data_IF_737253595566
#
_entry.id   IF_737253595566
#
_cell.length_a   1.000
_cell.length_b   1.000
_cell.length_c   1.000
_cell.angle_alpha   90.00
_cell.angle_beta   90.00
_cell.angle_gamma   90.00
#
_symmetry.space_group_name_H-M   'P 1'
#
loop_
_entity.id
_entity.type
_entity.pdbx_description
1 polymer ?
#
# COMPACT_ATOMS: atom_id res chain seq x y z
N UNK A 1 -16.87 -25.71 1.84
CA UNK A 1 -15.63 -26.46 2.58
C UNK A 1 -14.38 -26.93 1.40
N UNK A 2 -13.55 -26.16 0.48
CA UNK A 2 -13.15 -26.09 -0.69
C UNK A 2 -11.42 -26.53 0.78
N UNK A 3 -11.52 -27.62 -0.21
CA UNK A 3 -9.96 -28.13 0.47
C UNK A 3 -8.63 -27.51 0.02
N UNK A 4 -8.03 -27.12 1.29
CA UNK A 4 -6.64 -25.72 0.80
C UNK A 4 -5.74 -26.84 -0.09
N UNK A 5 -5.40 -26.45 -1.30
CA UNK A 5 -4.42 -27.38 -1.39
C UNK A 5 -3.13 -26.70 -1.01
N UNK A 6 -2.51 -27.64 -0.07
CA UNK A 6 -1.04 -27.58 0.77
C UNK A 6 -0.37 -27.65 -0.39
N UNK A 7 0.10 -26.88 -1.37
CA UNK A 7 1.12 -26.46 -2.21
C UNK A 7 2.65 -26.85 -0.86
N UNK A 8 3.33 -27.56 -1.35
CA UNK A 8 4.16 -28.32 -0.83
C UNK A 8 5.33 -27.48 -1.55
N UNK A 9 5.66 -26.22 -1.34
CA UNK A 9 6.69 -25.46 -1.72
C UNK A 9 8.05 -26.38 -1.12
N UNK A 10 8.62 -27.38 -1.45
CA UNK A 10 9.66 -27.92 -0.58
C UNK A 10 10.83 -26.87 -1.18
N UNK A 11 11.04 -25.71 -0.29
CA UNK A 11 11.96 -24.80 -0.98
C UNK A 11 13.09 -25.94 -0.56
N UNK A 12 14.03 -26.10 -1.76
CA UNK A 12 15.50 -27.43 -0.98
C UNK A 12 15.82 -26.98 0.37
N UNK A 13 16.19 -28.03 0.77
CA UNK A 13 16.99 -28.29 2.02
C UNK A 13 18.29 -27.72 2.06
N UNK A 14 18.63 -27.06 1.01
CA UNK A 14 20.13 -26.29 1.02
C UNK A 14 20.11 -24.93 0.95
N UNK A 15 19.62 -24.30 2.34
CA UNK A 15 19.40 -22.83 2.70
C UNK A 15 20.52 -22.91 3.50
N UNK A 16 22.36 -23.73 2.98
CA UNK A 16 23.39 -22.73 3.24
C UNK A 16 24.08 -22.06 2.91
N UNK A 17 23.16 -20.84 2.76
CA UNK A 17 23.15 -19.69 1.77
C UNK A 17 24.64 -18.82 2.86
N UNK A 18 25.43 -18.21 2.37
CA UNK A 18 26.45 -17.36 3.04
C UNK A 18 25.52 -16.22 3.18
N UNK A 19 25.29 -16.18 4.12
CA UNK A 19 24.09 -14.83 4.82
C UNK A 19 25.41 -14.13 4.50
N UNK A 20 25.48 -12.80 3.67
CA UNK A 20 26.34 -11.78 4.29
C UNK A 20 25.47 -11.22 5.70
N UNK A 21 26.31 -11.85 6.64
CA UNK A 21 26.32 -10.70 8.16
C UNK A 21 25.60 -9.21 7.41
N UNK A 22 25.17 -8.91 8.45
CA UNK A 22 24.73 -7.47 8.50
C UNK A 22 26.24 -6.53 8.65
N UNK A 23 26.68 -5.59 7.88
CA UNK A 23 27.77 -4.74 7.90
C UNK A 23 28.54 -4.34 9.16
N UNK A 24 29.61 -4.97 9.62
CA UNK A 24 30.17 -4.99 10.76
C UNK A 24 30.07 -3.48 11.46
N UNK A 25 29.40 -2.64 11.10
CA UNK A 25 29.50 -1.07 11.75
C UNK A 25 28.95 -1.19 13.02
N UNK A 26 27.78 -2.28 13.40
CA UNK A 26 27.22 -2.14 14.47
C UNK A 26 25.57 -1.39 14.72
N UNK A 27 25.71 -0.73 13.37
CA UNK A 27 24.68 -0.06 13.19
C UNK A 27 23.13 -0.42 12.69
N UNK A 28 22.00 -0.88 13.03
CA UNK A 28 20.91 -1.15 12.57
C UNK A 28 20.32 -1.09 11.13
N UNK A 29 20.03 -2.24 10.72
CA UNK A 29 19.08 -1.67 9.24
C UNK A 29 18.20 -0.56 9.45
N UNK A 30 18.24 0.56 8.43
CA UNK A 30 17.24 1.62 8.07
C UNK A 30 16.98 1.76 7.09
N UNK A 31 15.51 1.36 6.46
CA UNK A 31 14.88 1.42 5.81
C UNK A 31 15.06 3.41 4.73
N UNK A 32 15.29 3.20 3.49
CA UNK A 32 15.61 4.42 2.86
C UNK A 32 13.95 5.13 2.85
N UNK A 33 13.84 5.86 2.66
CA UNK A 33 12.66 7.22 2.86
C UNK A 33 12.11 7.22 1.04
N UNK A 34 12.31 6.38 0.34
CA UNK A 34 11.61 6.40 -0.69
C UNK A 34 10.38 5.26 -1.08
N UNK A 35 9.41 5.89 -2.27
CA UNK A 35 8.15 5.26 -1.93
C UNK A 35 8.26 5.24 -3.83
N UNK A 36 7.72 3.65 -3.68
CA UNK A 36 7.19 3.07 -5.24
C UNK A 36 6.09 2.36 -5.54
N UNK A 37 5.47 3.07 -6.34
CA UNK A 37 3.89 2.74 -7.19
C UNK A 37 4.64 2.08 -8.46
N UNK A 38 3.44 1.03 -8.84
CA UNK A 38 3.87 0.56 -10.24
C UNK A 38 2.86 0.53 -10.93
N UNK A 39 2.67 1.25 -12.45
CA UNK A 39 1.89 1.48 -13.25
C UNK A 39 2.26 0.81 -14.77
N UNK A 40 1.48 -0.02 -14.83
CA UNK A 40 1.92 -1.07 -16.39
C UNK A 40 0.62 -0.37 -17.08
N UNK A 41 0.81 -0.80 -18.03
CA UNK A 41 0.01 0.41 -19.37
C UNK A 41 -0.63 -1.26 -19.75
N UNK A 42 -1.94 -1.45 -19.17
CA UNK A 42 -3.38 -2.64 -20.25
C UNK A 42 -3.07 -2.45 -21.76
N UNK A 43 -2.97 -1.09 -22.10
CA UNK A 43 -2.73 -1.07 -23.69
C UNK A 43 -1.68 -0.09 -24.01
N UNK A 44 -0.26 -0.41 -24.81
CA UNK A 44 0.78 0.21 -25.26
C UNK A 44 0.43 1.26 -25.66
N UNK A 45 -0.67 1.33 -26.50
CA UNK A 45 -0.67 2.96 -26.94
C UNK A 45 -2.52 3.45 -26.45
N UNK A 46 -2.67 2.95 -25.67
CA UNK A 46 -3.18 3.60 -24.34
C UNK A 46 -3.11 4.86 -23.92
N UNK A 47 -3.71 5.39 -22.98
CA UNK A 47 -3.44 6.84 -22.47
C UNK A 47 -3.74 6.53 -20.81
N UNK A 48 -2.73 7.38 -20.04
CA UNK A 48 -2.79 7.13 -18.34
C UNK A 48 -3.72 8.08 -18.09
N UNK A 49 -4.61 7.33 -17.21
CA UNK A 49 -6.36 7.53 -16.41
C UNK A 49 -6.09 6.98 -15.18
N UNK A 50 -5.45 8.08 -14.29
CA UNK A 50 -5.47 8.31 -12.97
C UNK A 50 -7.15 8.37 -12.16
N UNK A 51 -7.35 8.26 -11.43
CA UNK A 51 -8.59 9.13 -10.80
C UNK A 51 -8.49 9.51 -9.02
N UNK A 52 -9.16 9.99 -8.59
CA UNK A 52 -9.06 10.46 -7.69
C UNK A 52 -8.77 9.81 -6.66
N UNK A 53 -8.67 8.70 -6.33
CA UNK A 53 -8.50 7.47 -5.20
C UNK A 53 -7.12 6.91 -5.57
N UNK A 54 -6.10 7.44 -6.85
CA UNK A 54 -4.96 7.13 -6.93
C UNK A 54 -3.76 8.54 -6.68
N UNK A 55 -4.98 9.74 -6.92
CA UNK A 55 -4.71 11.13 -6.17
C UNK A 55 -3.92 10.80 -4.68
N UNK A 56 -5.49 10.48 -4.15
CA UNK A 56 -5.38 10.18 -2.64
C UNK A 56 -4.18 9.30 -1.87
N UNK A 57 -4.04 8.58 -2.61
CA UNK A 57 -3.01 7.47 -2.44
C UNK A 57 -1.80 8.00 -2.27
N UNK A 58 -1.33 8.54 -3.59
CA UNK A 58 0.00 9.35 -3.40
C UNK A 58 0.14 10.68 -2.62
N UNK A 59 -0.93 11.29 -2.72
CA UNK A 59 -0.83 12.19 -2.03
C UNK A 59 -0.69 12.41 0.00
N UNK A 60 -1.10 11.22 -0.03
CA UNK A 60 -1.22 10.89 1.32
C UNK A 60 0.09 10.41 1.77
N UNK A 61 0.87 9.70 1.34
CA UNK A 61 2.12 8.98 1.11
C UNK A 61 3.19 10.41 1.13
N UNK A 62 2.85 11.17 -0.01
CA UNK A 62 3.50 12.35 -0.13
C UNK A 62 3.51 13.35 1.16
N UNK A 63 2.54 13.62 1.96
CA UNK A 63 1.85 14.17 2.79
C UNK A 63 2.85 13.92 4.13
N UNK A 64 2.39 12.47 4.63
CA UNK A 64 2.47 12.12 5.88
C UNK A 64 4.06 11.43 5.94
N UNK A 65 4.63 10.56 5.22
CA UNK A 65 6.16 10.14 4.75
C UNK A 65 7.19 11.00 4.50
N UNK A 66 6.71 12.17 3.98
CA UNK A 66 7.37 13.60 3.14
C UNK A 66 9.09 12.60 3.08
N UNK A 67 8.87 11.73 1.85
CA UNK A 67 9.56 10.83 1.15
C UNK A 67 10.59 11.93 0.38
N UNK A 68 12.20 11.16 0.18
CA UNK A 68 13.06 11.57 -0.22
C UNK A 68 12.40 11.68 -1.83
N UNK A 69 11.64 10.61 -2.81
CA UNK A 69 11.07 10.45 -4.00
C UNK A 69 10.53 9.83 -3.95
N UNK A 70 9.32 9.47 -4.55
CA UNK A 70 8.39 8.98 -5.26
C UNK A 70 8.21 8.48 -6.65
N UNK A 71 8.75 7.07 -6.88
CA UNK A 71 9.08 6.29 -8.07
C UNK A 71 7.00 6.10 -8.60
N UNK A 72 7.12 6.40 -9.79
CA UNK A 72 6.24 5.53 -10.81
C UNK A 72 7.07 4.97 -11.64
N UNK A 73 7.01 3.72 -11.55
CA UNK A 73 7.48 2.57 -12.01
C UNK A 73 6.50 2.41 -13.17
N UNK A 74 6.70 2.63 -14.53
CA UNK A 74 5.81 1.93 -15.66
C UNK A 74 6.48 1.89 -16.97
N UNK A 75 5.81 1.56 -18.00
CA UNK A 75 6.09 0.77 -19.33
C UNK A 75 5.62 2.08 -20.10
N UNK A 76 4.74 3.21 -19.83
CA UNK A 76 4.62 4.20 -20.45
C UNK A 76 5.79 4.16 -20.99
N UNK A 77 5.45 5.18 -22.85
CA UNK A 77 5.88 5.69 -23.29
C UNK A 77 6.50 7.12 -22.79
N UNK A 78 7.45 7.55 -23.00
CA UNK A 78 8.21 9.43 -22.50
C UNK A 78 6.62 9.89 -22.80
N UNK A 79 6.46 10.43 -24.16
CA UNK A 79 4.96 10.87 -24.71
C UNK A 79 4.03 10.84 -23.82
N UNK A 80 3.93 9.71 -23.59
CA UNK A 80 2.43 9.08 -22.71
C UNK A 80 2.85 9.79 -21.63
N UNK A 81 4.19 9.70 -21.18
CA UNK A 81 4.22 10.44 -19.53
C UNK A 81 3.92 12.21 -20.06
N UNK A 82 5.05 12.59 -20.82
CA UNK A 82 4.97 13.99 -20.41
C UNK A 82 3.49 14.83 -21.49
N UNK A 83 2.74 13.99 -22.13
CA UNK A 83 0.84 13.96 -21.84
C UNK A 83 0.27 14.02 -20.98
N UNK A 84 0.45 13.13 -19.90
CA UNK A 84 0.03 13.38 -18.31
C UNK A 84 0.62 14.13 -17.41
N UNK A 85 1.76 14.65 -17.80
CA UNK A 85 1.75 15.83 -17.19
C UNK A 85 1.05 17.79 -17.15
N UNK A 86 0.98 17.43 -18.76
CA UNK A 86 0.40 18.45 -19.57
C UNK A 86 -0.87 19.18 -19.15
N UNK A 87 -1.03 20.06 -19.64
CA UNK A 87 -2.56 20.94 -19.43
C UNK A 87 -3.41 20.89 -20.40
N UNK A 88 -2.93 19.68 -21.41
CA UNK A 88 -4.18 19.32 -22.28
C UNK A 88 -5.14 18.95 -21.64
N UNK A 89 -6.30 19.31 -22.87
CA UNK A 89 -7.61 18.87 -22.09
C UNK A 89 -7.79 16.88 -21.96
N UNK A 90 -6.57 16.50 -23.03
CA UNK A 90 -6.41 14.65 -23.21
C UNK A 90 -6.23 14.25 -21.98
N UNK A 91 -5.29 15.37 -21.16
CA UNK A 91 -4.67 14.86 -19.72
C UNK A 91 -5.71 14.48 -18.80
N UNK A 92 -6.35 13.45 -18.31
CA UNK A 92 -6.98 13.74 -17.23
C UNK A 92 -6.78 14.49 -15.70
N UNK A 93 -6.96 15.12 -15.01
CA UNK A 93 -6.75 16.19 -14.01
C UNK A 93 -5.99 15.30 -12.83
N UNK A 94 -6.27 14.50 -12.78
CA UNK A 94 -5.71 13.07 -11.40
C UNK A 94 -4.49 12.86 -12.00
N UNK A 95 -3.99 12.62 -13.29
CA UNK A 95 -2.90 11.90 -13.88
C UNK A 95 -1.89 13.17 -13.64
N UNK A 96 -2.61 14.54 -14.42
CA UNK A 96 -1.81 16.11 -14.39
C UNK A 96 -1.49 16.41 -12.91
N UNK A 97 -2.13 16.17 -11.96
CA UNK A 97 -1.86 16.30 -10.69
C UNK A 97 -0.93 15.54 -9.91
N UNK A 98 -1.17 14.02 -9.92
CA UNK A 98 -0.41 13.01 -9.38
C UNK A 98 1.23 13.09 -9.94
N UNK A 99 1.46 13.31 -11.18
CA UNK A 99 2.78 13.81 -12.36
C UNK A 99 3.32 14.79 -11.67
N UNK A 100 2.63 16.00 -11.58
CA UNK A 100 3.25 17.21 -10.83
C UNK A 100 3.31 17.31 -9.59
N UNK A 101 2.93 16.48 -8.79
CA UNK A 101 3.51 16.56 -7.31
C UNK A 101 4.81 16.39 -6.87
N UNK A 102 5.64 17.30 -6.00
CA UNK A 102 6.76 17.02 -5.96
C UNK A 102 7.53 15.99 -5.22
N UNK A 103 8.46 15.64 -5.79
CA UNK A 103 9.49 14.61 -5.67
C UNK A 103 8.86 13.34 -6.79
N UNK A 104 7.95 13.52 -7.07
CA UNK A 104 7.29 12.17 -8.17
C UNK A 104 8.08 12.41 -9.49
N UNK A 105 9.18 11.27 -9.12
CA UNK A 105 9.90 10.73 -10.23
C UNK A 105 9.22 9.58 -11.33
N UNK A 106 9.19 9.83 -12.57
CA UNK A 106 9.05 8.00 -13.67
C UNK A 106 10.05 7.56 -13.70
N UNK A 107 10.19 6.40 -13.29
CA UNK A 107 11.05 5.41 -13.78
C UNK A 107 10.28 4.38 -14.74
N UNK A 108 11.06 4.52 -16.10
CA UNK A 108 10.97 3.31 -16.33
C UNK A 108 11.25 1.68 -16.48
N UNK A 109 10.00 1.27 -16.54
CA UNK A 109 10.07 -0.66 -16.01
C UNK A 109 9.14 -1.18 -16.99
N UNK A 110 9.72 -2.29 -17.30
CA UNK A 110 8.86 -3.25 -18.11
C UNK A 110 8.82 -4.83 -17.25
N UNK A 111 7.71 -4.77 -17.49
CA UNK A 111 7.28 -6.54 -16.71
C UNK A 111 8.07 -7.92 -17.45
N UNK A 112 8.39 -9.03 -16.65
CA UNK A 112 8.51 -9.93 -17.77
C UNK A 112 7.39 -10.76 -18.59
N UNK A 113 7.21 -11.48 -19.53
CA UNK A 113 6.18 -11.42 -20.37
C UNK A 113 6.03 -12.83 -19.74
N UNK A 114 7.23 -13.93 -19.20
CA UNK A 114 7.64 -15.50 -18.76
C UNK A 114 8.30 -15.45 -17.45
N UNK A 115 7.46 -15.99 -16.86
CA UNK A 115 8.30 -16.65 -15.36
C UNK A 115 9.69 -17.10 -16.03
N UNK A 116 10.63 -17.75 -15.50
CA UNK A 116 11.96 -18.24 -15.86
C UNK A 116 11.80 -20.32 -15.70
N UNK A 117 10.61 -20.27 -14.90
CA UNK A 117 10.41 -21.63 -15.50
C UNK A 117 9.36 -21.74 -16.85
N UNK A 118 9.04 -20.92 -17.71
CA UNK A 118 8.99 -21.14 -18.70
C UNK A 118 7.52 -20.37 -18.66
N UNK A 119 6.45 -20.41 -17.32
CA UNK A 119 5.02 -20.17 -17.78
C UNK A 119 4.62 -18.39 -18.10
N UNK A 120 3.78 -18.46 -18.85
CA UNK A 120 3.51 -17.36 -18.98
C UNK A 120 3.25 -16.32 -18.09
N UNK A 121 3.15 -15.16 -17.95
CA UNK A 121 2.30 -13.88 -17.13
C UNK A 121 1.74 -13.03 -17.70
N UNK A 122 0.14 -13.68 -17.73
CA UNK A 122 -1.11 -12.82 -18.48
C UNK A 122 -1.36 -11.89 -18.27
N UNK A 123 -1.64 -11.66 -16.68
CA UNK A 123 -2.37 -10.81 -15.87
C UNK A 123 -1.44 -9.61 -15.59
N UNK A 124 -2.02 -8.31 -15.45
CA UNK A 124 -0.91 -7.27 -15.38
C UNK A 124 -0.62 -7.23 -13.92
N UNK A 125 -1.52 -7.47 -12.78
CA UNK A 125 -1.00 -7.45 -11.62
C UNK A 125 0.04 -8.62 -11.23
N UNK A 126 -0.25 -9.87 -11.97
CA UNK A 126 1.30 -10.41 -11.88
C UNK A 126 2.47 -9.94 -12.43
N UNK A 127 2.45 -9.46 -13.34
CA UNK A 127 3.33 -8.57 -13.88
C UNK A 127 3.68 -7.44 -13.05
N UNK A 128 2.74 -6.46 -12.27
CA UNK A 128 3.55 -5.68 -11.46
C UNK A 128 3.96 -6.55 -10.25
N UNK A 129 3.96 -7.66 -9.76
CA UNK A 129 4.28 -8.27 -8.53
C UNK A 129 5.90 -8.63 -8.69
N UNK A 130 6.10 -9.00 -10.28
CA UNK A 130 7.18 -9.20 -10.56
C UNK A 130 8.39 -7.64 -10.63
N UNK A 131 7.73 -6.58 -11.13
CA UNK A 131 7.86 -5.47 -10.58
C UNK A 131 8.20 -4.88 -9.55
N UNK A 132 7.45 -4.50 -8.69
CA UNK A 132 7.55 -4.54 -7.29
C UNK A 132 8.49 -4.98 -6.45
N UNK A 133 8.79 -6.50 -6.59
CA UNK A 133 9.40 -7.34 -6.07
C UNK A 133 11.26 -6.49 -6.73
N UNK A 134 11.00 -6.61 -7.71
CA UNK A 134 12.57 -5.63 -8.77
C UNK A 134 13.12 -4.94 -7.76
N UNK A 135 12.49 -3.76 -8.02
CA UNK A 135 12.64 -2.34 -7.81
C UNK A 135 13.00 -1.69 -6.41
N UNK A 136 11.99 -2.58 -5.58
CA UNK A 136 12.27 -3.09 -3.66
C UNK A 136 13.26 -3.02 -3.79
N UNK A 137 13.69 -4.19 -4.18
CA UNK A 137 15.52 -4.71 -4.01
C UNK A 137 16.86 -4.20 -4.54
N UNK A 138 16.09 -3.53 -5.91
CA UNK A 138 17.37 -2.43 -6.36
C UNK A 138 17.59 -1.34 -5.38
N UNK A 139 16.41 -0.87 -5.00
CA UNK A 139 16.32 0.90 -4.35
C UNK A 139 16.30 0.64 -2.87
N UNK A 140 15.58 -0.07 -2.20
CA UNK A 140 15.28 -0.29 -0.93
C UNK A 140 14.07 0.78 -1.12
N UNK A 141 13.27 0.58 0.03
CA UNK A 141 12.27 1.64 0.20
C UNK A 141 10.79 1.03 0.57
N UNK A 142 10.01 1.86 -0.06
CA UNK A 142 8.66 1.40 0.36
C UNK A 142 7.56 1.02 -0.46
N UNK A 143 6.46 -0.18 -0.85
CA UNK A 143 5.96 0.14 -1.67
C UNK A 143 4.69 -0.05 -1.50
N UNK A 144 3.78 0.56 -2.25
CA UNK A 144 2.30 0.40 -2.06
C UNK A 144 1.65 0.49 -3.77
N UNK A 145 0.66 -0.33 -3.18
CA UNK A 145 -0.62 -0.70 -4.50
C UNK A 145 -1.71 0.63 -4.25
N UNK A 146 -1.76 0.99 -5.59
CA UNK A 146 -2.32 1.96 -5.84
C UNK A 146 -3.83 2.53 -5.29
N UNK A 147 -4.26 1.58 -4.30
CA UNK A 147 -5.49 1.43 -3.73
C UNK A 147 -5.02 1.35 -2.16
N UNK A 148 -3.57 1.95 -1.32
CA UNK A 148 -2.91 1.72 -0.34
C UNK A 148 -2.94 3.22 0.16
N UNK A 149 -3.42 4.27 0.71
CA UNK A 149 -3.38 4.90 1.54
C UNK A 149 -2.83 5.15 3.17
N UNK A 150 -1.70 6.07 2.78
CA UNK A 150 -1.04 6.32 4.21
C UNK A 150 -1.73 6.99 5.12
N UNK A 151 -1.84 6.70 6.16
CA UNK A 151 -2.43 7.46 7.76
C UNK A 151 -1.75 7.68 8.22
N UNK A 152 -0.22 7.55 8.49
CA UNK A 152 0.80 8.24 9.11
C UNK A 152 2.21 8.07 8.68
N UNK A 153 2.97 8.81 8.88
CA UNK A 153 4.73 8.26 8.78
C UNK A 153 4.83 7.22 8.99
N UNK A 154 5.82 6.28 8.00
CA UNK A 154 6.19 4.93 8.35
C UNK A 154 7.62 4.65 9.06
N UNK A 155 8.00 6.07 9.56
CA UNK A 155 9.12 6.40 10.08
C UNK A 155 9.54 5.21 11.34
N UNK A 156 8.52 5.58 12.33
CA UNK A 156 9.01 4.45 13.37
C UNK A 156 8.91 2.95 13.13
N UNK A 157 8.73 2.58 12.12
CA UNK A 157 8.69 1.03 11.25
C UNK A 157 10.08 1.21 10.36
N UNK A 158 10.40 1.74 9.74
CA UNK A 158 11.45 2.15 8.68
C UNK A 158 12.81 2.04 9.49
N UNK A 159 12.51 2.82 10.96
CA UNK A 159 13.60 3.14 11.97
C UNK A 159 13.84 2.10 13.00
N UNK A 160 12.81 0.94 12.75
CA UNK A 160 13.05 -0.14 13.75
C UNK A 160 13.95 -1.29 13.57
N UNK A 161 14.86 -0.84 12.97
CA UNK A 161 16.14 -1.47 12.75
C UNK A 161 15.89 -2.89 12.53
N UNK A 162 15.03 -3.46 11.39
CA UNK A 162 15.25 -4.61 10.52
C UNK A 162 14.67 -4.65 8.92
N UNK A 163 15.69 -5.15 8.00
CA UNK A 163 15.69 -5.42 6.69
C UNK A 163 14.95 -5.30 6.08
N UNK A 164 13.53 -5.94 6.30
CA UNK A 164 12.49 -6.09 5.71
C UNK A 164 11.42 -5.82 6.96
N UNK A 165 10.33 -4.87 6.35
CA UNK A 165 8.71 -4.90 7.21
C UNK A 165 7.97 -5.16 6.75
N UNK A 166 6.84 -5.85 6.68
CA UNK A 166 5.76 -6.49 6.41
C UNK A 166 4.52 -6.39 7.21
N UNK A 167 3.42 -6.57 6.57
CA UNK A 167 2.11 -6.58 7.48
C UNK A 167 1.35 -7.98 6.81
N UNK A 168 0.52 -8.55 8.03
CA UNK A 168 -0.68 -9.00 7.34
C UNK A 168 -1.36 -8.81 7.00
N UNK A 169 -2.42 -9.68 6.35
CA UNK A 169 -4.02 -9.61 5.68
C UNK A 169 -4.49 -10.13 6.30
N UNK A 170 -5.41 -10.52 5.87
CA UNK A 170 -6.74 -11.42 6.10
C UNK A 170 -6.05 -12.70 5.61
N UNK A 171 -6.41 -13.79 6.91
CA UNK A 171 -5.90 -15.40 6.27
C UNK A 171 -4.69 -15.33 6.63
N UNK A 172 -4.26 -14.33 7.70
CA UNK A 172 -2.38 -14.36 8.18
C UNK A 172 -1.73 -14.61 7.53
N UNK A 173 -1.87 -14.74 5.90
CA UNK A 173 -0.58 -13.88 4.66
C UNK A 173 0.03 -12.43 5.17
N UNK A 174 0.37 -12.53 4.12
CA UNK A 174 1.75 -11.22 4.39
C UNK A 174 0.92 -10.92 3.10
N UNK A 175 0.74 -9.00 3.03
CA UNK A 175 0.64 -8.30 2.06
C UNK A 175 1.52 -7.77 1.21
N UNK A 176 1.40 -7.94 0.00
CA UNK A 176 2.41 -7.64 -0.88
C UNK A 176 2.29 -6.00 -2.03
N UNK A 177 0.98 -5.70 -0.95
CA UNK A 177 0.36 -4.66 -1.59
C UNK A 177 1.54 -3.56 -0.78
N UNK A 178 1.86 -3.77 0.72
CA UNK A 178 2.10 -2.67 1.12
C UNK A 178 3.46 -3.56 2.21
N UNK A 179 4.34 -3.02 1.95
CA UNK A 179 5.62 -3.53 2.81
C UNK A 179 6.90 -2.36 2.27
N UNK A 180 8.33 -2.83 3.24
CA UNK A 180 9.32 -1.75 3.24
C UNK A 180 10.61 -3.00 3.26
N UNK A 181 11.62 -2.77 2.67
CA UNK A 181 12.61 -3.21 2.69
C UNK A 181 14.34 -2.40 2.70
N UNK A 182 15.32 -2.71 3.10
CA UNK A 182 16.35 -1.89 2.44
C UNK A 182 16.87 -2.32 1.33
N UNK A 183 17.78 -1.98 0.66
CA UNK A 183 18.32 -2.27 -0.66
C UNK A 183 18.90 -3.86 -0.92
N UNK A 184 18.93 -4.24 -1.61
CA UNK A 184 19.45 -5.57 -1.60
C UNK A 184 19.17 -6.78 -0.31
N UNK A 185 18.32 -6.60 0.39
CA UNK A 185 17.55 -7.22 1.90
C UNK A 185 17.85 -8.90 0.87
N UNK A 186 17.98 -9.99 2.05
CA UNK A 186 18.28 -11.18 1.99
C UNK A 186 16.75 -11.79 1.80
N UNK A 187 15.88 -11.00 2.27
CA UNK A 187 14.25 -11.82 1.60
C UNK A 187 13.79 -11.29 0.68
N UNK A 188 14.19 -10.11 -0.10
CA UNK A 188 13.69 -9.36 -1.16
C UNK A 188 14.81 -10.48 -2.27
N UNK A 189 16.21 -10.54 -1.84
CA UNK A 189 17.03 -11.39 -3.22
C UNK A 189 16.52 -12.49 -3.45
N UNK A 190 15.98 -13.48 -2.29
CA UNK A 190 14.78 -14.90 -2.31
C UNK A 190 14.09 -14.77 -3.09
N UNK A 191 13.16 -13.37 -2.45
CA UNK A 191 11.86 -13.64 -3.61
C UNK A 191 12.12 -13.57 -4.59
N UNK A 192 12.89 -12.29 -4.99
CA UNK A 192 13.47 -11.90 -6.35
C UNK A 192 13.29 -13.19 -7.41
N UNK A 193 14.36 -14.01 -6.98
CA UNK A 193 14.52 -15.54 -7.52
C UNK A 193 13.44 -16.41 -7.39
N UNK A 194 12.93 -16.84 -6.32
CA UNK A 194 12.39 -18.09 -6.27
C UNK A 194 10.99 -17.11 -7.02
N UNK A 195 9.99 -15.79 -6.76
CA UNK A 195 8.69 -16.10 -7.78
C UNK A 195 8.47 -15.96 -9.07
N UNK A 196 9.83 -16.33 -9.80
CA UNK A 196 10.20 -16.67 -10.96
C UNK A 196 10.21 -18.22 -11.47
N UNK A 197 10.83 -19.04 -10.36
CA UNK A 197 10.21 -20.17 -9.79
C UNK A 197 9.09 -21.10 -9.86
N UNK A 198 8.51 -20.72 -8.82
CA UNK A 198 6.97 -20.53 -8.07
C UNK A 198 6.00 -20.30 -8.78
N UNK A 199 6.03 -19.32 -10.22
CA UNK A 199 4.83 -18.82 -10.50
C UNK A 199 4.18 -19.73 -11.29
N UNK A 200 2.89 -20.05 -11.21
CA UNK A 200 2.11 -21.26 -11.86
C UNK A 200 0.70 -20.71 -12.44
N UNK A 201 1.05 -19.33 -13.03
CA UNK A 201 -0.51 -18.56 -13.40
C UNK A 201 -1.16 -18.43 -12.33
N UNK A 202 -1.05 -18.61 -11.12
CA UNK A 202 -1.84 -18.74 -9.94
C UNK A 202 -1.96 -16.79 -9.21
N UNK A 203 -3.07 -16.29 -8.61
CA UNK A 203 -3.35 -15.22 -8.21
C UNK A 203 -1.88 -14.50 -7.08
N UNK A 204 -2.05 -15.97 -6.31
CA UNK A 204 -1.11 -15.56 -4.89
C UNK A 204 0.07 -15.82 -4.71
N UNK A 205 0.17 -17.35 -5.44
CA UNK A 205 1.54 -18.32 -5.33
C UNK A 205 2.67 -17.60 -4.85
N UNK A 206 3.19 -16.77 -6.10
CA UNK A 206 4.49 -16.14 -6.46
C UNK A 206 4.41 -14.94 -5.32
N UNK A 207 3.59 -13.81 -5.40
CA UNK A 207 3.59 -12.64 -4.70
C UNK A 207 3.07 -12.87 -2.84
N UNK A 208 1.99 -13.79 -2.59
CA UNK A 208 1.44 -13.77 -1.39
C UNK A 208 2.14 -14.71 -0.60
N UNK A 209 1.89 -15.83 -1.14
CA UNK A 209 2.35 -17.28 -0.62
C UNK A 209 4.09 -17.39 -0.39
N UNK A 210 4.35 -17.22 -1.47
CA UNK A 210 6.30 -17.24 -1.62
C UNK A 210 6.37 -16.15 -0.53
N UNK A 211 5.86 -15.07 -0.37
CA UNK A 211 6.53 -14.04 0.64
C UNK A 211 6.06 -13.97 2.39
N UNK A 212 4.77 -14.93 2.19
CA UNK A 212 4.68 -15.17 3.69
C UNK A 212 5.79 -16.24 4.21
N UNK A 213 5.77 -17.73 3.26
CA UNK A 213 6.50 -18.74 4.05
C UNK A 213 8.53 -17.99 3.98
N UNK A 214 8.33 -17.02 3.11
CA UNK A 214 9.83 -16.11 3.65
C UNK A 214 10.07 -15.70 4.83
N UNK A 215 8.69 -14.72 4.87
CA UNK A 215 8.94 -13.86 6.11
C UNK A 215 8.79 -14.48 7.43
N UNK A 216 8.15 -15.65 7.26
CA UNK A 216 7.49 -16.72 8.72
C UNK A 216 8.58 -17.66 8.80
N UNK A 217 9.77 -17.83 7.97
CA UNK A 217 11.03 -18.28 7.71
C UNK A 217 12.14 -17.49 8.35
N UNK A 218 12.56 -16.49 7.70
CA UNK A 218 13.51 -15.05 7.95
C UNK A 218 13.23 -14.57 9.13
N UNK A 219 12.01 -14.59 9.88
CA UNK A 219 11.94 -14.13 10.63
C UNK A 219 13.27 -14.37 12.17
N UNK A 220 13.23 -15.67 12.23
CA UNK A 220 14.50 -16.55 12.75
C UNK A 220 15.47 -15.97 13.12
N UNK A 221 15.70 -14.84 11.98
CA UNK A 221 17.19 -14.69 11.82
C UNK A 221 17.01 -12.62 12.21
N UNK A 222 17.70 -12.82 12.91
CA UNK A 222 17.70 -10.82 14.01
C UNK A 222 17.83 -9.82 12.94
N UNK A 223 16.93 -9.05 13.01
CA UNK A 223 16.86 -7.98 12.25
C UNK A 223 16.50 -8.06 10.98
N UNK A 224 16.09 -9.65 10.35
CA UNK A 224 16.23 -10.01 9.17
C UNK A 224 14.10 -9.40 8.33
N UNK A 225 13.67 -9.95 9.57
CA UNK A 225 12.10 -9.60 9.49
C UNK A 225 11.15 -9.20 10.50
N UNK A 226 10.46 -7.93 10.55
CA UNK A 226 9.10 -7.76 10.94
C UNK A 226 7.96 -8.09 10.39
N UNK A 227 7.45 -8.60 11.09
CA UNK A 227 6.00 -8.93 10.87
C UNK A 227 5.15 -8.08 11.75
N UNK A 228 4.73 -7.42 11.18
CA UNK A 228 3.31 -6.47 11.79
C UNK A 228 2.14 -7.26 11.79
N UNK A 229 0.93 -6.94 12.72
CA UNK A 229 -0.61 -7.72 12.54
C UNK A 229 -1.18 -6.44 11.70
N UNK A 230 -2.14 -7.38 11.18
CA UNK A 230 -2.88 -7.00 9.85
C UNK A 230 -3.49 -5.63 10.02
N UNK A 231 -3.86 -4.84 11.45
CA UNK A 231 -4.29 -3.88 11.48
C UNK A 231 -3.12 -2.49 11.36
N UNK A 232 -2.22 -2.54 11.11
CA UNK A 232 -0.79 -2.06 10.94
C UNK A 232 -1.55 -1.18 9.45
N UNK A 233 -1.10 -2.52 8.72
CA UNK A 233 -0.94 -2.07 7.01
C UNK A 233 -2.59 -2.27 6.15
N UNK A 234 -3.23 -3.57 6.73
CA UNK A 234 -4.68 -4.00 6.33
C UNK A 234 -5.68 -3.87 6.95
N UNK A 235 -6.05 -3.71 7.36
CA UNK A 235 -7.14 -3.24 8.34
C UNK A 235 -8.09 -4.01 7.97
N UNK A 236 -8.53 -3.74 6.44
CA UNK A 236 -9.59 -4.21 6.21
C UNK A 236 -9.45 -5.65 4.89
N UNK A 237 -10.52 -5.86 3.97
CA UNK A 237 -10.06 -7.36 3.11
C UNK A 237 -10.87 -7.08 1.99
N UNK A 238 -10.53 -8.02 1.02
CA UNK A 238 -11.54 -8.08 -0.38
C UNK A 238 -12.32 -8.85 -0.18
N UNK A 239 -12.93 -9.24 1.10
CA UNK A 239 -14.49 -9.57 1.00
C UNK A 239 -15.66 -8.89 1.21
N UNK A 240 -16.80 -8.91 0.54
CA UNK A 240 -17.56 -8.29 0.47
C UNK A 240 -18.15 -7.53 1.95
N UNK A 241 -18.25 -8.27 3.01
CA UNK A 241 -18.74 -7.48 4.30
C UNK A 241 -17.39 -6.45 4.56
N UNK A 242 -16.19 -6.58 4.79
CA UNK A 242 -15.22 -5.91 4.78
C UNK A 242 -15.06 -4.60 4.18
N UNK A 243 -15.21 -4.64 2.89
CA UNK A 243 -15.51 -3.93 2.05
C UNK A 243 -16.62 -2.85 1.57
N UNK A 244 -17.82 -3.78 2.51
CA UNK A 244 -19.26 -2.83 3.05
C UNK A 244 -18.67 -1.77 4.06
N UNK A 245 -17.69 -2.60 4.97
CA UNK A 245 -17.86 -1.73 6.68
C UNK A 245 -16.72 -0.55 6.09
N UNK A 246 -16.15 -0.65 5.14
CA UNK A 246 -15.24 0.49 4.64
C UNK A 246 -15.84 1.27 3.85
N UNK A 247 -16.75 1.28 2.72
CA UNK A 247 -16.83 1.96 1.95
C UNK A 247 -18.41 2.18 2.34
N UNK A 248 -19.14 1.63 2.39
CA UNK A 248 -20.52 1.79 3.12
C UNK A 248 -20.85 3.01 3.56
N UNK A 249 -21.64 3.92 3.47
CA UNK A 249 -22.37 4.81 3.61
C UNK A 249 -23.29 5.28 4.60
N UNK A 250 -23.26 5.47 5.85
CA UNK A 250 -23.53 5.75 7.50
C UNK A 250 -24.76 7.04 7.23
N UNK A 251 -25.71 7.13 6.68
CA UNK A 251 -26.23 8.53 5.93
C UNK A 251 -27.28 9.02 7.23
N UNK A 252 -27.85 8.27 8.10
CA UNK A 252 -28.29 7.99 9.30
C UNK A 252 -28.06 8.74 10.52
N UNK A 253 -26.45 8.29 10.73
CA UNK A 253 -25.83 8.77 11.79
C UNK A 253 -25.21 10.37 11.20
N UNK A 254 -25.25 11.72 12.51
CA UNK A 254 -25.15 12.64 12.12
C UNK A 254 -23.83 12.89 11.72
N UNK A 255 -22.79 13.50 10.75
CA UNK A 255 -21.84 13.71 10.20
C UNK A 255 -21.10 14.15 11.53
N UNK A 256 -20.03 13.21 12.03
CA UNK A 256 -19.78 13.54 13.33
C UNK A 256 -19.29 15.20 13.76
N UNK A 257 -19.50 15.57 14.70
CA UNK A 257 -19.64 17.08 15.18
C UNK A 257 -18.58 17.51 14.98
N UNK A 258 -18.77 19.32 14.67
CA UNK A 258 -17.73 20.06 14.00
C UNK A 258 -16.72 19.92 15.26
N UNK A 259 -15.54 19.37 14.41
CA UNK A 259 -14.30 19.55 15.03
C UNK A 259 -13.16 18.45 13.97
N UNK A 260 -12.06 18.70 14.02
CA UNK A 260 -11.23 18.00 12.87
C UNK A 260 -11.47 16.09 13.34
N UNK A 261 -12.51 15.50 12.06
CA UNK A 261 -12.06 14.40 12.56
C UNK A 261 -11.10 13.87 12.14
N UNK A 262 -10.44 13.59 13.66
CA UNK A 262 -8.55 13.24 14.04
C UNK A 262 -8.58 11.84 13.65
N UNK A 263 -8.67 11.01 12.25
CA UNK A 263 -8.25 9.35 12.63
C UNK A 263 -7.22 9.47 13.06
N UNK A 264 -6.57 10.45 13.43
CA UNK A 264 -4.80 10.67 14.87
C UNK A 264 -5.19 10.96 15.36
N UNK A 265 -6.04 11.01 16.09
CA UNK A 265 -6.17 11.21 17.83
C UNK A 265 -5.04 11.06 18.48
N UNK A 266 -4.09 11.72 19.22
CA UNK A 266 -2.83 11.94 19.51
C UNK A 266 -2.69 10.40 19.95
N UNK A 267 -1.93 9.37 19.25
CA UNK A 267 -1.58 8.21 20.08
C UNK A 267 -1.58 8.24 21.23
N UNK A 268 -1.96 7.81 21.86
CA UNK A 268 -2.73 7.71 23.67
C UNK A 268 -1.07 7.65 23.80
N UNK A 269 -0.41 8.12 24.51
CA UNK A 269 0.85 8.41 24.89
C UNK A 269 0.99 7.47 25.90
N UNK A 270 -0.13 6.71 26.65
CA UNK A 270 0.69 5.66 28.24
C UNK A 270 0.61 4.82 27.97
N UNK A 271 1.78 4.34 28.53
CA UNK A 271 2.41 3.03 28.69
C UNK A 271 1.11 1.92 29.53
N UNK A 272 0.25 2.69 30.31
CA UNK A 272 -0.75 2.16 31.28
C UNK A 272 -2.06 1.77 30.53
N UNK A 273 -2.13 0.16 29.83
CA UNK A 273 -3.40 -0.35 29.05
C UNK A 273 -4.27 0.12 30.00
N UNK A 274 -4.73 0.35 31.28
CA UNK A 274 -6.17 0.33 31.94
C UNK A 274 -6.54 1.73 31.34
N UNK A 275 -5.40 2.74 31.12
CA UNK A 275 -5.46 4.26 31.07
C UNK A 275 -6.17 4.03 28.97
N UNK A 276 -5.51 3.31 28.33
CA UNK A 276 -5.41 2.92 26.87
C UNK A 276 -6.89 3.00 27.24
N UNK A 277 -7.55 1.21 28.04
CA UNK A 277 -9.07 0.94 27.68
C UNK A 277 -9.94 2.33 28.37
N UNK A 278 -9.58 3.14 28.99
CA UNK A 278 -10.64 4.17 29.83
C UNK A 278 -10.61 5.03 28.76
N UNK A 279 -9.85 5.36 27.88
CA UNK A 279 -10.08 6.47 27.06
C UNK A 279 -10.74 5.93 26.06
N UNK A 280 -10.39 4.82 25.68
CA UNK A 280 -11.22 4.24 24.54
C UNK A 280 -12.50 4.14 24.80
N UNK A 281 -13.25 3.65 25.78
CA UNK A 281 -14.56 3.30 26.39
C UNK A 281 -15.09 5.05 26.72
N UNK A 282 -14.10 6.02 26.84
CA UNK A 282 -14.75 7.50 27.13
C UNK A 282 -15.01 7.82 25.75
N UNK A 283 -14.57 7.50 24.52
CA UNK A 283 -14.96 7.80 23.38
C UNK A 283 -16.08 7.39 23.06
N UNK A 284 -17.09 8.50 22.64
CA UNK A 284 -18.15 8.23 21.86
C UNK A 284 -18.22 7.58 20.07
N UNK A 285 -17.13 6.71 19.89
CA UNK A 285 -17.38 6.27 18.47
C UNK A 285 -18.73 5.31 18.49
N UNK A 286 -19.38 5.71 17.46
CA UNK A 286 -20.44 4.66 16.82
C UNK A 286 -19.79 3.69 16.65
N UNK A 287 -20.83 2.59 16.85
CA UNK A 287 -20.75 1.18 16.39
C UNK A 287 -20.01 0.94 14.88
N UNK A 288 -20.06 1.46 13.98
CA UNK A 288 -19.84 1.33 13.00
C UNK A 288 -18.93 2.02 12.64
N UNK A 289 -17.44 2.67 13.78
CA UNK A 289 -16.41 3.31 13.30
C UNK A 289 -15.50 2.84 13.28
N UNK A 290 -14.65 2.60 12.48
CA UNK A 290 -13.38 1.30 12.60
C UNK A 290 -12.43 2.53 13.39
N UNK A 291 -11.36 2.13 14.16
CA UNK A 291 -10.17 2.15 14.70
C UNK A 291 -8.89 2.37 13.96
N UNK A 292 -8.82 3.27 13.74
CA UNK A 292 -7.30 3.44 12.95
C UNK A 292 -6.34 3.97 13.32
N UNK A 293 -6.27 3.72 15.15
CA UNK A 293 -5.12 4.34 15.74
C UNK A 293 -4.04 3.56 15.62
N UNK A 294 -3.90 2.23 15.29
CA UNK A 294 -2.68 1.49 15.28
C UNK A 294 -2.34 1.38 13.66
N UNK A 295 -3.08 1.90 12.61
CA UNK A 295 -2.98 1.62 11.18
C UNK A 295 -1.76 2.73 10.46
N UNK A 296 -0.96 2.50 10.52
CA UNK A 296 -0.16 3.44 9.40
C UNK A 296 -0.94 3.61 7.63
N UNK A 297 -1.47 2.71 7.73
CA UNK A 297 -2.03 2.64 6.08
C UNK A 297 -3.53 1.39 5.91
N UNK A 298 -4.20 1.93 5.07
CA UNK A 298 -5.42 1.35 4.76
C UNK A 298 -5.30 0.54 3.14
N UNK A 299 -4.96 -0.42 3.24
CA UNK A 299 -5.09 -1.24 1.73
C UNK A 299 -6.59 -1.36 1.26
N UNK A 300 -7.32 -0.40 0.45
CA UNK A 300 -8.49 -0.66 0.48
C UNK A 300 -8.84 -1.16 -0.82
N UNK A 301 -8.75 -2.65 -0.79
CA UNK A 301 -9.39 -3.79 -2.05
C UNK A 301 -10.61 -3.36 -2.45
N UNK A 302 -10.32 -3.86 -3.80
CA UNK A 302 -11.55 -3.18 -4.78
C UNK A 302 -12.78 -4.59 -4.52
N UNK A 303 -14.16 -4.04 -4.05
CA UNK A 303 -14.86 -4.87 -4.52
C UNK A 303 -16.16 -4.23 -4.84
N UNK A 304 -16.80 -5.19 -6.06
CA UNK A 304 -17.74 -4.16 -7.09
C UNK A 304 -19.05 -4.30 -6.77
N UNK A 305 -19.37 -5.03 -5.72
CA UNK A 305 -20.96 -5.09 -5.35
C UNK A 305 -21.37 -4.82 -3.95
N UNK A 306 -20.67 -3.03 -3.95
CA UNK A 306 -21.29 -2.77 -2.36
C UNK A 306 -22.60 -1.85 -2.70
N UNK A 307 -23.48 -1.50 -1.51
CA UNK A 307 -24.56 -1.05 -1.26
C UNK A 307 -24.49 0.03 -1.15
N UNK A 308 -25.19 1.18 -1.90
CA UNK A 308 -25.01 2.57 -1.36
C UNK A 308 -23.37 3.19 -1.88
N UNK A 309 -22.90 2.61 -2.41
CA UNK A 309 -21.57 2.76 -2.71
C UNK A 309 -21.28 3.33 -4.35
N UNK A 310 -21.08 4.21 -4.84
CA UNK A 310 -21.35 5.16 -6.24
C UNK A 310 -19.84 4.96 -6.39
N UNK A 311 -18.82 5.54 -5.78
CA UNK A 311 -17.87 4.89 -5.93
C UNK A 311 -17.24 6.41 -4.86
N UNK A 312 -15.35 6.61 -5.04
CA UNK A 312 -14.76 7.49 -4.11
C UNK A 312 -14.87 8.70 -5.33
N UNK A 313 -15.90 9.85 -5.03
CA UNK A 313 -15.90 11.16 -5.29
C UNK A 313 -15.31 11.83 -3.67
N UNK A 314 -14.72 13.35 -4.24
CA UNK A 314 -14.47 14.32 -3.38
C UNK A 314 -15.69 14.77 -2.37
N UNK A 315 -16.59 14.70 -2.55
CA UNK A 315 -18.48 14.74 -1.98
C UNK A 315 -18.34 13.45 -1.27
N UNK A 316 -17.82 12.39 -1.30
CA UNK A 316 -18.14 11.23 -0.84
C UNK A 316 -17.27 11.19 0.40
N UNK A 317 -16.20 11.37 0.10
CA UNK A 317 -14.69 11.60 1.31
C UNK A 317 -15.05 13.21 1.98
N UNK A 318 -15.66 13.46 1.75
CA UNK A 318 -15.71 15.60 2.46
C UNK A 318 -17.00 15.36 3.42
N UNK A 319 -18.18 13.96 3.41
CA UNK A 319 -19.55 13.63 3.90
C UNK A 319 -18.62 12.92 5.05
N UNK A 320 -17.59 12.62 4.87
CA UNK A 320 -17.07 11.70 6.37
C UNK A 320 -18.28 10.61 6.88
N UNK A 321 -19.13 9.79 5.93
CA UNK A 321 -20.39 8.87 6.39
C UNK A 321 -19.80 7.51 6.60
N UNK A 322 -18.39 6.94 5.72
CA UNK A 322 -17.64 6.10 5.80
C UNK A 322 -16.54 5.82 6.07
N UNK A 323 -16.09 4.80 6.13
CA UNK A 323 -14.83 4.94 7.66
C UNK A 323 -13.64 4.69 6.16
N UNK A 324 -13.77 4.72 5.51
CA UNK A 324 -12.60 5.20 3.84
C UNK A 324 -12.71 6.71 3.62
N UNK A 325 -13.64 7.57 4.25
CA UNK A 325 -14.01 8.44 3.58
C UNK A 325 -13.21 9.37 5.14
N UNK A 326 -13.51 9.13 6.82
CA UNK A 326 -12.96 9.21 7.38
C UNK A 326 -11.57 9.13 7.55
N UNK A 327 -10.97 7.99 6.96
CA UNK A 327 -9.50 7.79 7.22
C UNK A 327 -8.77 8.99 6.19
N UNK A 328 -9.63 8.81 4.94
CA UNK A 328 -8.58 9.85 3.77
C UNK A 328 -8.84 11.17 4.07
N UNK A 329 -10.45 11.63 4.48
CA UNK A 329 -10.62 12.98 5.25
C UNK A 329 -9.28 13.88 5.41
N UNK A 330 -8.43 13.49 6.04
CA UNK A 330 -7.43 14.72 6.72
C UNK A 330 -6.81 15.07 5.42
N UNK A 331 -6.25 13.67 4.66
CA UNK A 331 -5.12 14.38 3.54
C UNK A 331 -5.84 15.03 2.03
N UNK A 332 -7.18 14.71 1.83
CA UNK A 332 -8.04 15.61 1.04
C UNK A 332 -8.01 17.11 1.48
N UNK A 333 -8.88 17.33 2.88
CA UNK A 333 -9.08 18.38 3.33
C UNK A 333 -7.33 18.92 3.23
N UNK A 334 -6.47 18.72 3.73
CA UNK A 334 -5.32 19.41 3.94
C UNK A 334 -4.85 19.47 2.18
N UNK A 335 -5.02 19.10 0.98
CA UNK A 335 -5.05 18.97 -0.64
C UNK A 335 -5.88 20.48 -0.86
N UNK A 336 -6.87 20.37 -0.30
CA UNK A 336 -8.45 21.47 -0.19
C UNK A 336 -7.38 22.99 -0.24
N UNK A 337 -7.18 22.81 1.23
CA UNK A 337 -6.87 24.07 1.78
C UNK A 337 -4.86 24.89 1.68
N UNK A 338 -4.67 23.55 1.22
CA UNK A 338 -3.42 24.16 0.40
C UNK A 338 -3.50 24.21 -1.27
N UNK A 339 -4.78 24.49 -1.87
CA UNK A 339 -5.16 25.13 -3.09
C UNK A 339 -4.59 23.56 -3.99
N UNK A 340 -4.21 22.47 -3.83
CA UNK A 340 -3.66 21.16 -4.71
C UNK A 340 -5.62 20.57 -5.46
N UNK A 341 -6.28 21.07 -4.42
CA UNK A 341 -7.58 20.13 -5.03
C UNK A 341 -8.86 21.38 -4.91
N UNK A 342 -9.17 22.05 -6.00
CA UNK A 342 -9.94 23.52 -5.74
C UNK A 342 -11.21 22.81 -5.62
N UNK A 343 -12.33 23.54 -4.13
CA UNK A 343 -13.27 23.33 -4.32
C UNK A 343 -14.65 23.16 -4.78
N UNK A 344 -14.51 23.93 -5.98
CA UNK A 344 -15.20 23.70 -6.92
C UNK A 344 -15.63 22.01 -7.93
N UNK A 345 -14.86 21.58 -7.97
CA UNK A 345 -14.63 20.30 -8.18
C UNK A 345 -15.61 19.39 -6.77
N UNK A 346 -16.58 19.99 -5.93
CA UNK A 346 -17.53 19.22 -5.12
C UNK A 346 -18.44 19.22 -5.99
N UNK A 347 -19.01 19.84 -7.12
CA UNK A 347 -20.25 20.13 -7.51
C UNK A 347 -20.72 19.06 -8.27
N UNK A 348 -19.22 18.94 -9.77
CA UNK A 348 -19.42 18.02 -10.32
C UNK A 348 -19.35 16.75 -9.80
#
# INVERSE_FOLDING_TARGET
MVPFLFIKVDLPSCLATQTQLPPSDGRLPTIPNIVHYVHLMSDPQGTIQFGLKHFISIYSASLYFDPDVIYIHTDAPDDEVERARSSDEASNKWSRLIFNLPKVVVNNETAPDYADNGEKILNLENKSDFVRAKVVYELGGIYLDWDVHALRDFKPLREAGFANVVGLQKDDLVNSGCYMAIKGSEMMRIWLKYEHIVYDGGWITHAVILLTNLSRKLVMIPHEVLILDRYALAPSSWEQEDAQSLFGSHSEAHAPHLGPADPHRPALTTENAEVLWELARASSREEWENDYSCSYAIHAFKNNDLHDFEGITLRYVLSRQSNFARAVYPAVQHAIDTGIIALEDYVA
#
